data_IF_071218886347
#
_entry.id   IF_071218886347
#
_cell.length_a   1.000
_cell.length_b   1.000
_cell.length_c   1.000
_cell.angle_alpha   90.00
_cell.angle_beta   90.00
_cell.angle_gamma   90.00
#
_symmetry.space_group_name_H-M   'P 1'
#
loop_
_entity.id
_entity.type
_entity.pdbx_description
1 polymer ?
#
# COMPACT_ATOMS: atom_id res chain seq x y z
N UNK A 1 -17.42 0.49 5.58
CA UNK A 1 -17.41 0.48 6.79
C UNK A 1 -17.90 1.04 7.82
N UNK A 2 -19.20 1.51 7.64
CA UNK A 2 -20.18 2.25 8.52
C UNK A 2 -19.99 3.72 9.08
N UNK A 3 -18.92 4.07 9.08
CA UNK A 3 -18.22 5.68 9.48
C UNK A 3 -19.16 6.97 8.57
N UNK A 4 -19.49 6.55 7.69
CA UNK A 4 -20.37 7.64 7.03
C UNK A 4 -19.43 8.82 6.42
N UNK A 5 -20.34 9.70 5.35
CA UNK A 5 -18.66 10.72 4.33
C UNK A 5 -18.85 11.64 5.58
N UNK A 6 -19.30 12.03 6.39
CA UNK A 6 -19.05 13.30 6.58
C UNK A 6 -18.05 13.18 8.24
N UNK A 7 -17.51 11.55 8.33
CA UNK A 7 -16.81 11.49 9.14
C UNK A 7 -15.19 11.37 8.49
N UNK A 8 -14.83 11.09 7.03
CA UNK A 8 -13.91 11.43 6.36
C UNK A 8 -13.28 12.30 6.19
N UNK A 9 -12.02 12.66 6.58
CA UNK A 9 -11.36 14.01 6.42
C UNK A 9 -10.34 13.26 5.87
N UNK A 10 -9.89 14.25 4.55
CA UNK A 10 -8.92 13.98 3.59
C UNK A 10 -7.19 15.25 4.47
N UNK A 11 -6.15 14.27 4.70
CA UNK A 11 -5.32 15.28 4.70
C UNK A 11 -4.86 15.90 3.49
N UNK A 12 -4.34 16.70 3.88
CA UNK A 12 -3.75 17.96 2.61
C UNK A 12 -2.27 17.02 2.12
N UNK A 13 -1.69 16.86 0.95
CA UNK A 13 -1.01 16.23 1.02
C UNK A 13 0.84 17.31 0.12
N UNK A 14 1.91 16.79 0.11
CA UNK A 14 2.81 17.20 -0.73
C UNK A 14 2.57 17.23 -2.14
N UNK A 15 4.03 17.86 -2.87
CA UNK A 15 3.84 17.78 -4.48
C UNK A 15 3.98 16.02 -4.81
N UNK A 16 4.85 14.81 -3.92
CA UNK A 16 5.15 13.68 -3.96
C UNK A 16 3.51 12.88 -3.83
N UNK A 17 2.54 12.83 -3.14
CA UNK A 17 1.18 12.58 -2.70
C UNK A 17 1.50 11.74 -1.16
N UNK A 18 2.34 12.69 -0.26
CA UNK A 18 2.63 12.19 0.97
C UNK A 18 2.21 13.17 2.06
N UNK A 19 1.74 12.70 2.91
CA UNK A 19 0.87 13.36 4.09
C UNK A 19 1.70 14.69 4.65
N UNK A 20 1.28 15.84 4.03
CA UNK A 20 2.29 17.24 4.92
C UNK A 20 1.78 17.33 6.37
N UNK A 21 2.99 17.05 7.15
CA UNK A 21 2.54 16.93 8.63
C UNK A 21 2.56 18.58 9.17
N UNK A 22 2.73 19.35 8.41
CA UNK A 22 2.26 20.62 9.07
C UNK A 22 0.79 20.93 8.80
N UNK A 23 0.25 20.41 7.82
CA UNK A 23 -1.10 20.26 7.51
C UNK A 23 -2.13 19.55 7.90
N UNK A 24 -1.47 18.56 8.79
CA UNK A 24 -2.59 17.24 9.48
C UNK A 24 -3.18 17.86 10.06
N UNK A 25 -4.47 17.78 10.22
CA UNK A 25 -5.95 18.34 11.21
C UNK A 25 -5.71 17.64 12.55
N UNK A 26 -6.28 18.28 13.55
CA UNK A 26 -5.94 17.68 14.85
C UNK A 26 -6.51 16.46 15.42
N UNK A 27 -5.63 15.26 15.69
CA UNK A 27 -6.50 14.13 16.19
C UNK A 27 -6.86 14.36 17.47
N UNK A 28 -7.61 13.16 18.01
CA UNK A 28 -8.31 12.83 19.16
C UNK A 28 -7.85 11.48 19.13
N UNK A 29 -8.92 10.82 20.50
CA UNK A 29 -9.09 9.60 20.89
C UNK A 29 -9.78 8.88 20.15
N UNK A 30 -10.57 9.30 19.15
CA UNK A 30 -11.95 9.26 18.13
C UNK A 30 -11.43 9.26 17.27
N UNK A 31 -10.00 9.55 16.67
CA UNK A 31 -9.89 9.52 15.60
C UNK A 31 -8.48 8.15 15.19
N UNK A 32 -9.01 8.04 13.42
CA UNK A 32 -8.50 6.30 13.06
C UNK A 32 -7.49 7.29 12.24
N UNK A 33 -6.22 7.93 12.12
CA UNK A 33 -5.59 8.01 10.95
C UNK A 33 -4.58 6.68 9.91
N UNK A 34 -5.29 6.95 8.89
CA UNK A 34 -4.52 6.48 8.19
C UNK A 34 -3.56 6.66 7.12
N UNK A 35 -2.13 6.21 7.26
CA UNK A 35 -0.86 6.67 6.71
C UNK A 35 -0.94 4.94 5.37
N UNK A 36 -0.11 5.91 4.29
CA UNK A 36 0.49 5.38 3.33
C UNK A 36 2.24 4.99 3.07
N UNK A 37 2.15 3.78 3.31
CA UNK A 37 3.48 3.01 2.69
C UNK A 37 3.53 2.67 1.29
N UNK A 38 3.73 3.58 0.29
CA UNK A 38 3.38 3.03 -1.29
C UNK A 38 2.29 3.83 -1.70
N UNK A 39 2.30 4.92 -1.78
CA UNK A 39 1.40 5.54 -2.69
C UNK A 39 1.06 5.37 -4.03
N UNK A 40 -0.07 5.23 -4.69
CA UNK A 40 -0.58 4.14 -5.06
C UNK A 40 0.19 4.63 -6.56
N UNK A 41 0.04 6.10 -6.45
CA UNK A 41 0.72 6.79 -7.67
C UNK A 41 1.97 6.67 -8.24
N UNK A 42 2.79 7.31 -7.12
CA UNK A 42 4.31 7.86 -6.98
C UNK A 42 5.25 6.51 -6.60
N UNK A 43 4.44 6.03 -5.86
CA UNK A 43 5.04 4.75 -4.69
C UNK A 43 5.86 5.70 -3.34
N UNK A 44 5.40 6.63 -3.25
CA UNK A 44 6.22 7.70 -1.47
C UNK A 44 5.46 6.74 -0.41
N UNK A 45 6.12 7.26 0.49
CA UNK A 45 5.64 6.58 1.95
C UNK A 45 5.39 7.69 2.74
N UNK A 46 4.36 7.91 3.03
CA UNK A 46 4.56 8.87 4.53
C UNK A 46 5.03 9.15 5.50
N UNK A 47 5.61 10.00 6.37
CA UNK A 47 6.63 10.71 7.30
C UNK A 47 6.06 9.76 8.54
N UNK A 48 6.25 8.57 8.90
CA UNK A 48 6.02 7.52 9.55
C UNK A 48 6.43 7.78 11.12
N UNK A 49 8.12 8.38 11.15
CA UNK A 49 8.10 8.28 12.68
C UNK A 49 8.09 9.68 12.88
N UNK A 50 7.42 10.77 12.36
CA UNK A 50 7.25 11.97 12.49
C UNK A 50 5.39 11.97 13.17
N UNK A 51 4.91 11.66 12.24
CA UNK A 51 3.57 11.44 12.34
C UNK A 51 2.60 10.25 13.30
N UNK A 52 3.19 9.25 13.38
CA UNK A 52 2.96 7.98 14.02
C UNK A 52 2.91 8.45 15.67
N UNK A 53 4.12 8.93 16.25
CA UNK A 53 4.30 9.64 17.75
C UNK A 53 3.47 10.40 18.29
N UNK A 54 2.91 11.91 17.20
CA UNK A 54 2.03 12.73 17.49
C UNK A 54 0.96 12.19 17.35
N UNK A 55 0.39 11.43 16.91
CA UNK A 55 -0.78 10.64 16.29
C UNK A 55 -1.48 10.18 17.71
N UNK A 56 -0.74 9.30 17.75
CA UNK A 56 -0.22 8.24 19.61
C UNK A 56 -0.61 9.43 20.32
N UNK A 57 0.26 10.37 20.88
CA UNK A 57 0.07 11.23 21.96
C UNK A 57 -1.32 12.04 21.75
N UNK A 58 -1.76 11.96 20.62
CA UNK A 58 -3.43 12.20 20.89
C UNK A 58 -4.84 11.46 21.15
N UNK A 59 -3.98 10.36 21.19
CA UNK A 59 -4.70 8.96 21.86
C UNK A 59 -5.29 8.25 20.15
N UNK A 60 -5.06 8.66 19.07
CA UNK A 60 -5.66 8.20 18.03
C UNK A 60 -5.12 6.78 17.98
N UNK A 61 -5.97 6.09 17.04
CA UNK A 61 -5.27 4.89 16.43
C UNK A 61 -4.72 5.29 14.96
N UNK A 62 -3.82 4.27 14.79
CA UNK A 62 -2.53 4.95 13.24
C UNK A 62 -2.92 3.38 12.66
N UNK A 63 -3.34 3.66 11.43
CA UNK A 63 -3.07 1.97 10.50
C UNK A 63 -2.65 2.82 9.27
N UNK A 64 -1.62 2.07 9.17
CA UNK A 64 -0.90 1.87 8.06
C UNK A 64 -1.01 0.90 6.89
N UNK A 65 -1.52 1.54 5.52
CA UNK A 65 -2.10 1.07 4.13
C UNK A 65 -0.50 0.68 3.65
N UNK A 66 -0.01 -0.56 3.85
CA UNK A 66 0.89 -0.70 3.25
C UNK A 66 1.13 -1.64 1.97
N UNK A 67 -0.07 -1.57 1.64
CA UNK A 67 -0.82 -2.93 0.75
C UNK A 67 0.32 -3.57 -0.39
N UNK A 68 1.17 -2.86 -0.73
CA UNK A 68 2.22 -3.32 -1.52
C UNK A 68 3.73 -2.59 -0.95
N UNK A 69 3.38 -1.35 -0.57
CA UNK A 69 4.56 -0.99 0.08
C UNK A 69 5.53 -1.49 1.13
N UNK A 70 4.87 -1.46 2.39
CA UNK A 70 5.47 -2.18 3.20
C UNK A 70 6.48 -3.38 3.00
N UNK A 71 6.46 -4.43 1.66
CA UNK A 71 7.64 -5.11 1.30
C UNK A 71 8.52 -4.51 1.38
N UNK A 72 8.61 -3.00 1.18
CA UNK A 72 10.22 -2.09 1.03
C UNK A 72 10.95 -2.57 2.24
N UNK A 73 10.29 -3.14 4.10
CA UNK A 73 10.64 -3.17 5.05
C UNK A 73 12.39 -4.82 4.69
N UNK A 74 11.49 -5.59 3.56
CA UNK A 74 12.37 -6.58 3.44
C UNK A 74 13.46 -6.30 2.23
N UNK A 75 13.84 -5.56 1.66
CA UNK A 75 14.40 -4.90 0.67
C UNK A 75 15.67 -3.97 1.25
N UNK A 76 16.97 -3.49 0.64
CA UNK A 76 18.27 -2.38 0.52
C UNK A 76 17.32 -1.42 0.65
N UNK A 77 15.78 -1.29 0.07
CA UNK A 77 15.19 0.13 0.34
C UNK A 77 14.11 0.56 1.58
N UNK A 78 14.91 -0.28 2.62
CA UNK A 78 13.97 -0.18 3.99
C UNK A 78 13.88 0.88 4.76
N UNK A 79 14.65 1.68 4.69
CA UNK A 79 14.51 3.16 4.90
C UNK A 79 13.21 4.16 4.59
N UNK A 80 12.88 3.66 3.50
CA UNK A 80 11.45 4.17 2.92
C UNK A 80 10.55 4.19 4.03
N UNK A 81 10.50 3.31 4.61
CA UNK A 81 9.20 2.67 5.81
C UNK A 81 10.07 2.89 7.26
N UNK A 82 10.90 3.68 7.43
CA UNK A 82 11.46 4.10 9.15
C UNK A 82 9.83 4.85 9.76
N UNK A 83 9.97 3.78 10.81
CA UNK A 83 9.04 4.40 11.97
C UNK A 83 7.61 3.31 12.23
N UNK A 84 7.62 2.99 10.92
CA UNK A 84 6.52 2.22 10.41
C UNK A 84 5.90 1.02 11.04
N UNK A 85 6.70 0.37 11.82
CA UNK A 85 6.84 0.11 13.11
C UNK A 85 5.77 0.24 14.07
N UNK A 86 5.85 1.62 14.21
CA UNK A 86 5.42 2.77 15.49
C UNK A 86 3.86 2.50 15.07
N UNK A 87 3.03 2.32 14.45
CA UNK A 87 1.40 2.09 14.24
C UNK A 87 0.61 1.14 14.71
N UNK A 88 -0.35 0.87 15.29
CA UNK A 88 -1.25 0.24 16.13
C UNK A 88 -1.68 -1.05 14.87
N UNK A 89 -1.98 -0.67 13.82
CA UNK A 89 -1.94 -1.94 12.62
C UNK A 89 -1.41 -1.36 11.35
N UNK A 90 -1.50 -2.91 10.33
CA UNK A 90 -0.81 -2.93 8.95
C UNK A 90 -1.68 -3.56 8.18
N UNK A 91 -1.64 -2.96 6.74
CA UNK A 91 -2.29 -3.95 5.53
C UNK A 91 -1.24 -3.93 4.55
N UNK A 92 -1.23 -5.44 4.27
CA UNK A 92 -0.30 -5.78 3.23
C UNK A 92 -1.14 -7.40 2.04
N UNK A 93 -0.80 -6.74 0.98
CA UNK A 93 -1.46 -7.77 -0.18
C UNK A 93 -0.10 -8.46 -0.60
N UNK A 94 -1.16 -10.10 -1.07
CA UNK A 94 -0.32 -11.12 -1.14
C UNK A 94 -0.41 -11.02 -2.78
N UNK A 95 -1.34 -10.76 -2.97
CA UNK A 95 -1.65 -10.59 -4.46
C UNK A 95 -0.92 -9.57 -5.50
N UNK A 96 -0.34 -8.75 -4.67
CA UNK A 96 0.38 -7.57 -5.62
C UNK A 96 1.84 -8.17 -5.64
N UNK A 97 2.74 -7.66 -5.00
CA UNK A 97 4.02 -7.82 -4.56
C UNK A 97 4.53 -9.44 -5.07
N UNK A 98 4.02 -10.14 -3.82
CA UNK A 98 4.03 -11.71 -3.61
C UNK A 98 3.51 -12.67 -4.83
N UNK A 99 2.62 -11.87 -5.56
CA UNK A 99 1.92 -12.47 -7.05
C UNK A 99 1.26 -13.92 -6.87
N UNK A 100 0.79 -13.97 -5.29
CA UNK A 100 -0.40 -14.69 -4.75
C UNK A 100 -1.41 -14.87 -5.60
N UNK A 101 -2.38 -15.77 -5.61
CA UNK A 101 -3.63 -15.85 -6.25
C UNK A 101 -4.75 -14.59 -5.64
N UNK A 102 -5.55 -13.99 -6.25
CA UNK A 102 -6.34 -13.14 -5.64
C UNK A 102 -7.99 -13.88 -5.24
N UNK A 103 -8.00 -13.49 -4.19
CA UNK A 103 -7.87 -12.16 -3.10
C UNK A 103 -6.91 -12.70 -2.04
N UNK A 104 -5.64 -12.17 -1.65
CA UNK A 104 -4.76 -12.56 -0.51
C UNK A 104 -4.42 -11.33 -0.13
N UNK A 105 -3.77 -11.22 0.84
CA UNK A 105 -3.95 -10.14 1.80
C UNK A 105 -3.64 -10.54 3.62
N UNK A 106 -2.90 -9.91 4.16
CA UNK A 106 -2.95 -9.65 5.40
C UNK A 106 -3.50 -8.20 6.30
N UNK A 107 -4.25 -8.81 7.50
CA UNK A 107 -4.09 -7.67 8.27
C UNK A 107 -3.56 -8.00 9.57
N UNK A 108 -2.57 -7.13 10.11
CA UNK A 108 -1.88 -7.01 11.00
C UNK A 108 -2.17 -6.55 12.13
N UNK A 109 -2.29 -6.44 13.32
CA UNK A 109 -2.45 -5.77 14.47
C UNK A 109 -1.53 -5.78 15.99
N UNK A 110 -1.14 -4.44 15.89
CA UNK A 110 -0.47 -4.77 17.22
C UNK A 110 -1.26 -5.63 18.43
N UNK A 111 -2.24 -4.97 18.65
CA UNK A 111 -3.26 -5.81 20.01
C UNK A 111 -3.98 -6.60 19.62
N UNK A 112 -3.72 -8.12 19.43
CA UNK A 112 -4.34 -8.67 19.21
C UNK A 112 -5.45 -8.54 19.86
N UNK A 113 -6.40 -8.78 21.32
CA UNK A 113 -6.66 -8.19 22.14
C UNK A 113 -8.39 -7.15 21.79
N UNK A 114 -7.73 -6.40 20.91
CA UNK A 114 -8.56 -5.42 19.96
C UNK A 114 -9.11 -5.92 19.00
N UNK A 115 -7.94 -6.75 18.50
CA UNK A 115 -8.19 -7.66 16.99
C UNK A 115 -9.41 -7.97 17.12
N UNK A 116 -9.32 -9.04 17.82
CA UNK A 116 -10.44 -10.35 18.42
C UNK A 116 -11.62 -9.79 18.72
N UNK A 117 -11.47 -8.78 19.73
CA UNK A 117 -12.58 -8.06 20.09
C UNK A 117 -13.71 -7.40 18.73
N UNK A 118 -13.00 -6.94 18.18
CA UNK A 118 -13.70 -6.31 17.45
C UNK A 118 -14.04 -7.09 15.92
N UNK A 119 -13.17 -8.70 15.74
CA UNK A 119 -13.75 -9.66 14.61
C UNK A 119 -15.01 -10.65 15.16
N UNK A 120 -14.70 -11.04 16.76
CA UNK A 120 -15.69 -11.92 17.76
C UNK A 120 -16.98 -11.79 17.28
N UNK A 121 -17.72 -12.81 16.87
CA UNK A 121 -18.74 -12.71 16.67
C UNK A 121 -19.33 -14.42 17.62
N UNK A 122 -20.02 -13.81 18.61
CA UNK A 122 -20.68 -15.06 19.63
C UNK A 122 -22.03 -15.59 18.77
N UNK A 123 -21.39 -16.78 18.72
CA UNK A 123 -22.32 -18.24 18.57
C UNK A 123 -22.89 -19.55 19.20
N UNK A 124 -23.54 -19.48 19.61
CA UNK A 124 -24.06 -20.23 20.86
C UNK A 124 -23.66 -21.90 20.30
N UNK A 125 -23.44 -22.15 19.08
CA UNK A 125 -22.58 -23.85 18.18
C UNK A 125 -20.99 -23.40 18.58
N UNK A 126 -20.59 -22.06 18.31
CA UNK A 126 -18.94 -21.82 18.45
C UNK A 126 -17.87 -21.82 19.24
N UNK A 127 -17.85 -23.16 20.06
CA UNK A 127 -16.95 -23.00 21.34
C UNK A 127 -15.86 -23.34 20.50
N UNK A 128 -14.60 -21.75 20.15
CA UNK A 128 -13.45 -21.92 20.01
C UNK A 128 -12.82 -21.71 21.11
N UNK A 129 -11.61 -21.88 20.74
CA UNK A 129 -10.62 -21.60 21.57
C UNK A 129 -10.25 -19.80 21.41
N UNK A 130 -10.06 -19.57 22.37
CA UNK A 130 -9.39 -18.12 22.48
C UNK A 130 -8.54 -17.40 20.79
N UNK A 131 -7.84 -18.69 20.64
CA UNK A 131 -6.86 -18.27 19.70
C UNK A 131 -7.11 -18.72 18.06
N UNK A 132 -8.81 -19.20 17.97
CA UNK A 132 -9.54 -19.44 17.08
C UNK A 132 -9.52 -18.62 15.79
N UNK A 133 -9.11 -19.08 14.83
CA UNK A 133 -8.85 -18.25 13.67
C UNK A 133 -10.56 -17.08 13.30
N UNK A 134 -11.34 -17.78 13.61
CA UNK A 134 -12.70 -17.22 13.90
C UNK A 134 -12.80 -16.08 14.23
N UNK A 135 -11.94 -15.67 15.66
CA UNK A 135 -11.27 -14.07 16.20
C UNK A 135 -10.82 -13.63 15.53
N UNK A 136 -10.15 -13.90 14.83
CA UNK A 136 -9.27 -12.63 13.61
C UNK A 136 -9.68 -12.38 12.16
N UNK A 137 -10.74 -12.45 11.49
CA UNK A 137 -11.65 -12.43 10.44
C UNK A 137 -13.24 -11.85 10.74
N UNK A 138 -13.64 -11.61 9.46
CA UNK A 138 -14.91 -11.66 9.37
C UNK A 138 -15.96 -12.18 9.15
N UNK A 139 -15.04 -13.28 8.99
CA UNK A 139 -16.13 -14.47 7.76
C UNK A 139 -15.53 -15.95 8.83
N UNK A 140 -16.69 -16.86 9.15
CA UNK A 140 -16.38 -18.49 9.86
C UNK A 140 -15.61 -18.96 8.59
N UNK A 141 -16.21 -19.86 7.87
CA UNK A 141 -15.57 -20.83 6.87
C UNK A 141 -15.35 -19.54 5.47
N UNK A 142 -13.87 -20.07 5.28
CA UNK A 142 -13.50 -19.19 3.91
C UNK A 142 -12.32 -19.82 3.63
N UNK A 143 -11.73 -19.30 2.07
CA UNK A 143 -10.38 -20.00 1.66
C UNK A 143 -9.44 -19.95 2.47
N UNK A 144 -8.77 -20.40 2.46
CA UNK A 144 -7.15 -20.40 3.30
C UNK A 144 -6.07 -19.87 2.72
N UNK A 145 -6.53 -18.26 2.32
CA UNK A 145 -5.58 -17.29 1.33
C UNK A 145 -4.15 -17.19 2.04
N UNK A 146 -3.93 -17.64 3.52
CA UNK A 146 -2.51 -17.91 4.15
C UNK A 146 -1.84 -18.94 3.65
N UNK A 147 -2.58 -20.03 2.72
CA UNK A 147 -1.27 -20.59 2.58
C UNK A 147 -0.75 -20.12 1.53
N UNK A 148 -1.05 -19.69 0.55
CA UNK A 148 -0.24 -19.22 -0.97
C UNK A 148 0.39 -17.87 -0.24
N UNK A 149 0.13 -17.25 0.52
CA UNK A 149 1.20 -16.56 1.04
C UNK A 149 2.26 -17.06 2.09
N UNK A 150 2.03 -18.14 2.95
CA UNK A 150 3.28 -18.87 3.52
C UNK A 150 4.11 -19.55 2.69
N UNK A 151 3.55 -19.81 1.06
CA UNK A 151 3.87 -21.22 0.28
C UNK A 151 4.84 -19.98 -0.50
N UNK A 152 4.66 -18.73 -0.88
CA UNK A 152 5.74 -17.98 -1.17
C UNK A 152 6.58 -16.89 -0.86
N UNK A 153 6.76 -16.98 0.33
CA UNK A 153 7.29 -16.89 1.28
C UNK A 153 8.50 -17.81 1.62
N UNK A 154 7.87 -19.14 2.02
CA UNK A 154 8.76 -20.17 2.04
C UNK A 154 9.87 -20.45 0.77
N UNK A 155 9.09 -20.82 -0.10
CA UNK A 155 9.42 -20.53 -1.78
C UNK A 155 11.09 -19.68 -1.67
N UNK A 156 10.38 -18.36 -1.60
CA UNK A 156 11.60 -17.25 -1.76
C UNK A 156 12.43 -17.23 -0.50
N UNK A 157 11.95 -17.54 0.67
CA UNK A 157 13.24 -16.83 1.46
C UNK A 157 12.96 -15.93 1.98
N UNK A 158 14.30 -15.15 2.88
CA UNK A 158 14.31 -13.64 3.11
C UNK A 158 15.32 -13.17 2.04
N UNK A 159 16.48 -13.70 1.37
CA UNK A 159 17.16 -13.38 0.35
C UNK A 159 16.60 -13.33 -0.88
N UNK A 160 15.91 -14.15 -1.22
CA UNK A 160 14.90 -14.22 -2.79
C UNK A 160 13.65 -13.17 -2.46
N UNK A 161 12.98 -12.72 -1.65
CA UNK A 161 12.40 -11.70 -0.73
C UNK A 161 13.06 -10.53 -1.11
N UNK A 162 14.20 -10.36 -0.62
CA UNK A 162 14.72 -8.90 -0.87
C UNK A 162 15.14 -8.84 -2.04
N UNK A 163 15.99 -9.97 -3.12
CA UNK A 163 16.24 -9.72 -4.41
C UNK A 163 15.22 -9.66 -5.33
N UNK A 164 14.37 -10.10 -5.30
CA UNK A 164 12.93 -9.49 -5.76
C UNK A 164 12.71 -8.26 -5.94
N UNK A 165 12.34 -7.78 -4.81
CA UNK A 165 11.77 -6.19 -4.58
C UNK A 165 13.01 -5.65 -5.00
N UNK A 166 14.63 -5.70 -4.67
CA UNK A 166 15.12 -4.59 -5.04
C UNK A 166 15.40 -4.76 -6.53
N UNK A 167 15.34 -5.77 -7.46
CA UNK A 167 15.39 -6.13 -8.68
C UNK A 167 14.17 -5.39 -9.53
N UNK A 168 12.83 -5.50 -8.99
CA UNK A 168 12.04 -4.29 -9.27
C UNK A 168 11.99 -3.09 -9.26
N UNK A 169 12.73 -2.34 -8.03
CA UNK A 169 12.83 -1.28 -7.93
C UNK A 169 13.79 -0.75 -8.92
N UNK A 170 15.07 -1.74 -9.05
CA UNK A 170 15.99 -1.23 -10.11
C UNK A 170 15.61 -1.31 -11.61
N UNK A 171 14.56 -2.21 -12.04
CA UNK A 171 13.86 -2.19 -13.37
C UNK A 171 12.91 -1.04 -13.48
N UNK A 172 11.91 -0.64 -12.37
CA UNK A 172 11.23 0.86 -12.30
C UNK A 172 12.38 2.06 -12.47
N UNK A 173 13.53 1.97 -11.89
CA UNK A 173 14.39 3.24 -12.32
C UNK A 173 14.78 3.10 -14.05
N UNK A 174 15.19 1.89 -14.50
CA UNK A 174 15.38 1.58 -15.66
C UNK A 174 14.62 2.17 -16.60
N UNK A 175 13.30 1.57 -16.00
CA UNK A 175 12.04 1.96 -16.65
C UNK A 175 11.83 3.27 -17.29
N UNK A 176 11.90 4.00 -16.32
CA UNK A 176 11.96 5.34 -15.45
C UNK A 176 13.07 6.35 -16.68
N UNK A 177 14.22 5.72 -16.86
CA UNK A 177 15.22 6.40 -17.63
C UNK A 177 14.77 6.39 -19.05
N UNK A 178 14.68 5.12 -19.15
CA UNK A 178 13.86 4.82 -21.24
C UNK A 178 12.35 5.59 -21.08
N UNK A 179 12.07 5.55 -20.65
CA UNK A 179 10.80 6.65 -20.70
C UNK A 179 11.17 8.24 -20.71
N UNK A 180 11.69 8.63 -20.01
CA UNK A 180 12.63 10.17 -20.01
C UNK A 180 13.30 10.29 -21.61
N UNK A 181 14.36 9.12 -21.93
CA UNK A 181 14.93 9.29 -23.12
C UNK A 181 13.95 9.23 -24.37
N UNK A 182 12.63 8.72 -24.33
CA UNK A 182 11.53 8.35 -25.25
C UNK A 182 10.65 9.94 -25.39
N UNK A 183 10.87 10.65 -24.56
CA UNK A 183 10.36 12.52 -24.50
C UNK A 183 9.40 12.10 -23.72
N UNK A 184 8.67 11.31 -22.63
CA UNK A 184 7.72 11.51 -21.76
C UNK A 184 8.46 12.21 -20.31
N UNK A 185 7.34 12.18 -19.32
CA UNK A 185 7.74 12.99 -18.49
C UNK A 185 7.40 11.94 -16.98
N UNK A 186 8.78 11.92 -16.42
CA UNK A 186 8.06 11.12 -15.40
C UNK A 186 8.10 11.86 -14.48
N UNK A 187 6.80 11.63 -13.65
CA UNK A 187 6.25 12.72 -12.59
C UNK A 187 6.55 12.50 -10.96
N UNK A 188 6.94 11.02 -10.86
CA UNK A 188 7.66 10.96 -9.61
C UNK A 188 8.82 10.51 -9.15
N UNK A 189 9.75 10.51 -7.83
CA UNK A 189 10.98 10.36 -7.83
C UNK A 189 11.58 8.44 -8.50
N UNK A 190 10.26 7.81 -8.45
CA UNK A 190 10.89 6.37 -8.81
C UNK A 190 11.28 5.82 -7.76
N UNK A 191 10.97 5.85 -6.37
CA UNK A 191 11.45 5.26 -4.98
C UNK A 191 11.32 3.79 -5.07
N UNK A 192 10.54 3.79 -5.37
CA UNK A 192 9.97 2.01 -5.50
C UNK A 192 9.46 1.37 -6.61
N UNK A 193 8.94 0.69 -6.63
CA UNK A 193 8.28 -0.02 -7.85
C UNK A 193 7.24 0.74 -9.28
N UNK A 194 6.94 1.76 -8.86
CA UNK A 194 5.33 2.64 -9.89
C UNK A 194 6.38 3.96 -10.44
N UNK A 195 6.23 3.89 -11.50
CA UNK A 195 6.40 4.86 -12.59
C UNK A 195 4.98 5.66 -13.20
N UNK A 196 5.12 6.91 -12.79
CA UNK A 196 3.74 7.70 -12.78
C UNK A 196 4.01 8.74 -14.16
N UNK A 197 3.58 8.69 -15.20
CA UNK A 197 4.29 8.79 -16.47
C UNK A 197 3.08 10.16 -17.26
N UNK A 198 3.77 10.72 -18.35
CA UNK A 198 2.81 11.60 -19.02
C UNK A 198 3.69 11.60 -20.38
N UNK A 199 2.72 12.22 -21.26
CA UNK A 199 3.13 13.22 -23.00
C UNK A 199 3.34 14.42 -22.58
N UNK A 200 3.52 15.21 -23.34
CA UNK A 200 3.30 16.69 -23.46
C UNK A 200 2.27 17.08 -23.14
N UNK A 201 1.22 16.55 -24.02
CA UNK A 201 -0.65 16.98 -23.87
C UNK A 201 -1.21 16.23 -23.41
N UNK A 202 -2.26 15.94 -23.02
CA UNK A 202 -3.23 15.23 -22.08
C UNK A 202 -3.87 14.61 -23.48
N UNK A 203 -3.75 14.74 -24.42
CA UNK A 203 -4.33 13.67 -25.50
C UNK A 203 -3.12 12.76 -25.82
N UNK A 204 -1.60 13.19 -25.89
CA UNK A 204 -0.97 12.33 -26.21
C UNK A 204 -0.46 11.42 -25.03
N UNK A 205 -0.76 11.98 -23.98
CA UNK A 205 -1.15 10.95 -22.85
C UNK A 205 -1.87 9.82 -22.70
N UNK A 206 -3.20 10.07 -23.24
CA UNK A 206 -4.05 9.15 -23.40
C UNK A 206 -3.70 7.86 -24.55
N UNK A 207 -3.78 8.65 -26.06
CA UNK A 207 -3.04 8.23 -26.89
C UNK A 207 -2.45 6.86 -27.42
N UNK A 208 -0.92 7.40 -26.07
CA UNK A 208 0.19 6.63 -25.62
C UNK A 208 0.07 5.17 -25.02
N UNK A 209 -0.57 5.71 -24.32
CA UNK A 209 -1.60 4.34 -23.26
C UNK A 209 -2.28 3.74 -24.02
N UNK A 210 -3.23 4.21 -24.73
CA UNK A 210 -4.22 3.08 -25.73
C UNK A 210 -3.35 2.79 -26.86
N UNK A 211 -2.62 3.12 -27.49
CA UNK A 211 -1.63 2.16 -29.01
C UNK A 211 -0.70 1.06 -28.18
N UNK A 212 -0.01 1.35 -26.64
CA UNK A 212 0.47 0.32 -25.79
C UNK A 212 -0.30 -0.69 -25.70
N UNK A 213 -1.87 -0.65 -24.92
CA UNK A 213 -2.67 -1.37 -24.56
C UNK A 213 -3.06 -2.55 -25.90
N UNK A 214 -2.97 -1.38 -27.37
CA UNK A 214 -3.88 -1.93 -28.12
C UNK A 214 -2.53 -2.85 -29.61
N UNK A 215 -1.47 -2.78 -28.60
CA UNK A 215 -0.16 -3.48 -29.29
C UNK A 215 -0.42 -5.03 -28.51
N UNK A 216 -1.31 -5.39 -27.46
CA UNK A 216 -1.63 -6.44 -26.63
C UNK A 216 -0.06 -7.13 -25.77
N UNK A 217 1.19 -6.36 -26.17
CA UNK A 217 2.33 -6.39 -25.29
C UNK A 217 2.43 -6.27 -24.03
N UNK A 218 1.58 -5.15 -23.64
CA UNK A 218 1.93 -4.43 -21.91
C UNK A 218 0.31 -4.29 -21.96
N UNK A 219 0.07 -4.09 -20.65
CA UNK A 219 -1.05 -3.59 -19.90
C UNK A 219 -1.16 -2.58 -18.30
N UNK A 220 -1.58 -1.62 -18.77
CA UNK A 220 -0.84 -0.28 -17.54
C UNK A 220 -2.55 0.27 -17.23
N UNK A 221 -2.51 0.89 -16.20
CA UNK A 221 -3.91 1.39 -15.83
C UNK A 221 -3.49 3.21 -16.41
N UNK A 222 -4.81 3.65 -16.41
CA UNK A 222 -4.61 5.34 -16.40
C UNK A 222 -5.17 5.57 -14.79
N UNK A 223 -4.55 6.96 -15.05
CA UNK A 223 -4.83 7.87 -13.49
C UNK A 223 -5.07 9.07 -13.45
N UNK A 224 -5.50 10.05 -12.78
CA UNK A 224 -5.70 11.28 -12.91
C UNK A 224 -4.28 11.95 -11.60
N UNK A 225 -3.37 12.68 -12.14
CA UNK A 225 -2.32 13.47 -11.10
C UNK A 225 -2.42 14.53 -11.08
N UNK A 226 -2.64 15.16 -10.55
CA UNK A 226 -2.78 16.44 -10.17
C UNK A 226 -3.67 17.34 -10.86
N UNK A 227 -4.94 16.83 -11.30
CA UNK A 227 -6.30 17.29 -11.90
C UNK A 227 -5.49 16.98 -13.36
N UNK A 228 -4.96 16.10 -13.73
CA UNK A 228 -4.71 15.72 -15.40
C UNK A 228 -4.43 14.54 -15.85
N UNK A 229 -4.47 13.84 -16.84
CA UNK A 229 -4.40 12.65 -17.47
C UNK A 229 -2.99 12.39 -16.71
N UNK A 230 -2.54 10.77 -16.55
CA UNK A 230 -1.30 10.14 -16.40
C UNK A 230 -1.29 8.69 -16.66
N UNK A 231 -0.46 8.29 -17.01
CA UNK A 231 -0.59 6.69 -16.60
C UNK A 231 0.40 6.08 -15.60
N UNK A 232 0.76 4.88 -14.79
CA UNK A 232 1.11 4.30 -14.25
C UNK A 232 1.34 2.58 -14.26
N UNK A 233 2.73 2.97 -14.33
CA UNK A 233 3.51 1.59 -14.87
C UNK A 233 3.53 0.82 -13.33
N UNK A 234 3.55 -0.24 -13.07
CA UNK A 234 4.02 -0.99 -11.77
C UNK A 234 4.26 -2.51 -12.13
N UNK A 235 5.76 -2.53 -11.88
CA UNK A 235 6.79 -3.09 -11.82
C UNK A 235 6.63 -4.50 -10.98
#
# INVERSE_FOLDING_TARGET
>A
LGFGMNRLHYAAVDAHGRIDPARLPAQDARTLLILQAGEVNTGEFDHFAELIPRAREAGAWVHVDGAFGLWARASSSAHLAEGVELADSWTSDGHKWLNTPYDSAMAICRDADALAAAMNSDAAYATASKDAQKNLTLEFSRRARGVAIWAALASLGRDGLREMIDRHIRQAGELAEALRAGGYQVLNRTVLNQVLVRGDTDEQTIASREAAQASGEVWFGPTIWQGRPAFRLSL
#
